data_IF_149979570294
#
_entry.id   IF_149979570294
#
_cell.length_a   1.000
_cell.length_b   1.000
_cell.length_c   1.000
_cell.angle_alpha   90.00
_cell.angle_beta   90.00
_cell.angle_gamma   90.00
#
_symmetry.space_group_name_H-M   'P 1'
#
loop_
_entity.id
_entity.type
_entity.pdbx_description
1 polymer ?
#
# COMPACT_ATOMS: atom_id res chain seq x y z
N UNK A 1 -0.32 -0.14 -30.60
CA UNK A 1 -1.03 0.65 -29.37
C UNK A 1 -2.46 -0.36 -29.57
N UNK A 2 -2.48 -1.47 -28.84
CA UNK A 2 -3.78 -2.66 -28.45
C UNK A 2 -4.37 -1.75 -27.41
N UNK A 3 -5.99 -1.61 -27.33
CA UNK A 3 -6.25 -1.14 -25.93
C UNK A 3 -7.12 -2.73 -25.26
N UNK A 4 -6.81 -2.86 -24.12
CA UNK A 4 -7.87 -3.87 -23.14
C UNK A 4 -9.33 -3.84 -23.97
N UNK A 5 -9.71 -3.12 -24.44
CA UNK A 5 -10.92 -3.00 -24.85
C UNK A 5 -11.50 -3.92 -26.10
N UNK A 6 -10.14 -3.71 -26.94
CA UNK A 6 -10.53 -4.23 -28.22
C UNK A 6 -10.47 -5.60 -28.43
N UNK A 7 -10.98 -6.63 -29.52
CA UNK A 7 -11.13 -7.95 -29.87
C UNK A 7 -9.88 -8.76 -30.65
N UNK A 8 -8.51 -7.61 -30.81
CA UNK A 8 -7.63 -7.78 -31.79
C UNK A 8 -6.89 -9.24 -31.32
N UNK A 9 -6.72 -9.29 -30.41
CA UNK A 9 -6.35 -10.93 -29.49
C UNK A 9 -6.88 -11.78 -29.62
N UNK A 10 -8.49 -11.54 -29.47
CA UNK A 10 -9.42 -12.67 -29.42
C UNK A 10 -9.69 -13.20 -30.60
N UNK A 11 -9.42 -14.51 -30.50
CA UNK A 11 -9.35 -15.59 -31.45
C UNK A 11 -10.60 -16.40 -31.88
N UNK A 12 -11.13 -16.59 -30.40
CA UNK A 12 -12.49 -16.57 -30.66
C UNK A 12 -13.66 -16.17 -29.20
N UNK A 13 -14.97 -16.22 -29.53
CA UNK A 13 -15.71 -15.70 -28.70
C UNK A 13 -16.69 -16.61 -28.53
N UNK A 14 -17.56 -17.40 -27.93
CA UNK A 14 -18.59 -17.98 -28.03
C UNK A 14 -19.36 -18.14 -26.58
N UNK A 15 -20.67 -18.11 -26.25
CA UNK A 15 -21.65 -18.04 -25.32
C UNK A 15 -21.01 -16.85 -23.96
N UNK A 16 -20.12 -16.02 -24.45
CA UNK A 16 -20.34 -14.69 -23.80
C UNK A 16 -19.77 -13.47 -24.07
N UNK A 17 -20.32 -12.86 -23.10
CA UNK A 17 -20.01 -11.03 -23.75
C UNK A 17 -19.47 -10.02 -22.27
N UNK A 18 -18.63 -9.27 -23.56
CA UNK A 18 -17.95 -8.40 -22.83
C UNK A 18 -18.52 -6.85 -22.11
N UNK A 19 -18.61 -6.56 -21.16
CA UNK A 19 -19.31 -5.74 -20.43
C UNK A 19 -18.57 -4.63 -19.91
N UNK A 20 -18.57 -3.53 -20.70
CA UNK A 20 -17.82 -3.12 -19.59
C UNK A 20 -19.02 -1.84 -18.91
N UNK A 21 -18.59 -2.36 -17.54
CA UNK A 21 -19.26 -1.59 -16.53
C UNK A 21 -19.47 0.02 -16.78
N UNK A 22 -20.63 0.89 -16.46
CA UNK A 22 -20.55 2.15 -16.29
C UNK A 22 -19.72 2.48 -14.89
N UNK A 23 -18.91 2.78 -15.17
CA UNK A 23 -17.71 4.05 -14.02
C UNK A 23 -18.32 5.66 -13.71
N UNK A 24 -19.33 5.05 -12.01
CA UNK A 24 -19.63 6.26 -11.88
C UNK A 24 -18.26 7.59 -10.79
N UNK A 25 -17.71 8.26 -11.22
CA UNK A 25 -17.26 8.64 -10.93
C UNK A 25 -17.79 9.89 -9.52
N UNK A 26 -17.18 9.40 -7.84
CA UNK A 26 -17.73 10.37 -6.96
C UNK A 26 -17.40 12.08 -7.27
N UNK A 27 -18.24 12.82 -6.74
CA UNK A 27 -18.10 14.65 -6.69
C UNK A 27 -16.54 14.77 -5.89
N UNK A 28 -16.75 13.82 -5.08
CA UNK A 28 -15.49 14.25 -3.70
C UNK A 28 -14.41 12.75 -3.75
N UNK A 29 -13.49 12.93 -3.45
CA UNK A 29 -12.76 12.46 -2.50
C UNK A 29 -13.46 11.32 -1.47
N UNK A 30 -13.76 10.34 -1.91
CA UNK A 30 -13.72 9.31 -0.69
C UNK A 30 -13.25 8.89 0.72
N UNK A 31 -12.26 9.26 -0.03
CA UNK A 31 -11.45 9.57 1.92
C UNK A 31 -10.39 10.79 1.47
N UNK A 32 -10.27 11.55 2.85
CA UNK A 32 -9.58 13.64 2.49
C UNK A 32 -8.43 13.10 3.75
N UNK A 33 -8.06 13.67 4.00
CA UNK A 33 -6.94 13.82 5.27
C UNK A 33 -8.03 14.83 6.31
N UNK A 34 -8.09 13.94 7.59
CA UNK A 34 -8.85 14.44 8.55
C UNK A 34 -8.53 14.50 9.78
N UNK A 35 -7.45 13.55 10.06
CA UNK A 35 -6.39 13.70 11.44
C UNK A 35 -5.46 14.37 11.07
N UNK A 36 -4.84 14.19 12.91
CA UNK A 36 -3.53 15.03 12.73
C UNK A 36 -2.12 14.11 12.35
N UNK A 37 -2.10 12.73 12.01
CA UNK A 37 -1.15 12.02 11.67
C UNK A 37 -1.11 12.18 9.97
N UNK A 38 -2.46 12.75 9.45
CA UNK A 38 -2.60 12.67 7.50
C UNK A 38 -2.52 13.82 7.04
N UNK A 39 -1.92 14.90 8.04
CA UNK A 39 -1.63 16.05 6.82
C UNK A 39 -2.39 16.44 6.17
N UNK A 40 -1.27 16.66 4.99
CA UNK A 40 -2.06 17.03 3.64
C UNK A 40 -2.30 16.18 2.62
N UNK A 41 -1.88 14.81 2.63
CA UNK A 41 -1.92 14.04 1.18
C UNK A 41 -1.87 12.43 2.14
N UNK A 42 -3.60 11.44 1.28
CA UNK A 42 -3.27 9.91 1.11
C UNK A 42 -2.81 9.54 0.13
N UNK A 43 -2.05 8.54 0.48
CA UNK A 43 -2.03 7.87 -1.10
C UNK A 43 -1.65 6.37 -0.90
N UNK A 44 -1.29 5.92 -2.01
CA UNK A 44 -0.38 4.34 -2.01
C UNK A 44 -1.25 3.09 -1.20
N UNK A 45 -2.75 3.47 -1.57
CA UNK A 45 -3.54 2.30 -0.81
C UNK A 45 -3.39 1.10 -1.16
N UNK A 46 -3.98 0.16 -0.29
CA UNK A 46 -4.65 -1.28 -1.04
C UNK A 46 -5.96 -1.17 -0.35
N UNK A 47 -6.66 -2.09 -1.20
CA UNK A 47 -8.34 -1.92 -0.53
C UNK A 47 -8.29 -3.45 -0.77
N UNK A 48 -9.03 -4.17 0.13
CA UNK A 48 -10.03 -5.80 0.00
C UNK A 48 -10.98 -5.27 0.20
N UNK A 49 -11.80 -6.53 0.37
CA UNK A 49 -13.16 -6.57 0.79
C UNK A 49 -12.59 -8.32 1.36
N UNK A 50 -12.87 -8.45 2.96
CA UNK A 50 -12.73 -9.18 3.69
C UNK A 50 -14.27 -10.33 3.49
N UNK A 51 -13.95 -10.87 2.68
CA UNK A 51 -15.29 -12.66 3.47
C UNK A 51 -15.86 -12.74 4.37
N UNK A 52 -15.01 -13.36 5.51
CA UNK A 52 -14.97 -13.17 6.56
C UNK A 52 -15.91 -12.91 7.63
N UNK A 53 -15.69 -11.18 7.40
CA UNK A 53 -16.56 -10.41 8.54
C UNK A 53 -17.63 -8.89 7.59
N UNK A 54 -17.77 -9.42 6.45
CA UNK A 54 -17.94 -8.87 4.93
C UNK A 54 -17.67 -7.36 5.47
N UNK A 55 -16.39 -6.44 5.67
CA UNK A 55 -15.98 -5.29 5.56
C UNK A 55 -15.22 -5.33 4.58
N UNK A 56 -15.14 -4.12 3.99
CA UNK A 56 -13.98 -2.80 3.18
C UNK A 56 -12.26 -2.55 4.19
N UNK A 57 -11.47 -3.27 3.73
CA UNK A 57 -10.34 -2.67 4.84
C UNK A 57 -9.93 -1.89 3.70
N UNK A 58 -8.79 -1.03 4.07
CA UNK A 58 -7.96 0.30 3.49
C UNK A 58 -6.66 -0.16 4.00
N UNK A 59 -5.35 0.04 3.77
CA UNK A 59 -4.36 0.35 4.43
C UNK A 59 -3.94 1.21 3.54
N UNK A 60 -3.44 2.83 3.93
CA UNK A 60 -3.22 4.16 3.12
C UNK A 60 -2.10 4.42 3.91
N UNK A 61 -0.95 5.05 3.19
CA UNK A 61 0.49 6.13 3.41
C UNK A 61 -0.28 7.49 3.91
N UNK A 62 -0.13 7.87 4.98
CA UNK A 62 -0.21 9.46 5.35
C UNK A 62 0.99 10.07 5.02
N UNK A 63 1.55 11.05 5.10
CA UNK A 63 2.84 12.18 5.18
C UNK A 63 2.23 12.92 5.64
N UNK A 64 2.76 12.89 6.94
CA UNK A 64 3.06 14.07 7.96
C UNK A 64 3.68 14.61 7.50
N UNK A 65 3.73 15.89 6.54
CA UNK A 65 4.68 17.00 6.43
C UNK A 65 4.63 17.75 7.54
N UNK A 66 5.69 18.61 8.47
CA UNK A 66 5.64 19.42 9.53
C UNK A 66 5.35 20.50 8.48
N UNK A 67 4.56 21.49 8.50
CA UNK A 67 4.72 22.36 7.88
C UNK A 67 5.56 22.65 6.43
N UNK A 68 5.07 22.55 5.54
CA UNK A 68 5.68 22.81 3.60
C UNK A 68 5.01 24.39 4.00
N UNK A 69 6.44 25.15 3.90
CA UNK A 69 6.62 26.68 3.75
C UNK A 69 6.20 26.41 1.99
N UNK A 70 4.80 26.77 1.37
CA UNK A 70 5.17 26.84 -0.03
C UNK A 70 6.11 27.61 -0.99
N UNK A 71 6.98 26.91 -1.73
CA UNK A 71 7.30 27.66 -2.92
C UNK A 71 8.43 27.85 -2.74
N UNK A 72 9.93 27.36 -2.95
CA UNK A 72 10.97 27.59 -3.13
C UNK A 72 11.62 26.20 -3.42
N UNK A 73 12.70 25.78 -3.93
CA UNK A 73 13.31 23.97 -4.43
C UNK A 73 14.14 24.04 -3.09
N UNK A 74 13.89 22.73 -2.60
CA UNK A 74 14.51 22.14 -1.58
C UNK A 74 14.39 22.73 -0.22
N UNK A 75 13.62 22.27 0.31
CA UNK A 75 12.99 22.40 1.59
C UNK A 75 13.43 21.16 2.19
N UNK A 76 14.14 21.01 3.07
CA UNK A 76 14.84 20.34 4.47
C UNK A 76 13.87 19.26 4.45
N UNK A 77 13.45 17.90 3.46
CA UNK A 77 12.75 16.98 4.45
C UNK A 77 12.71 16.11 5.47
N UNK A 78 13.73 16.26 6.23
CA UNK A 78 13.98 15.88 7.72
C UNK A 78 13.30 15.34 8.12
N UNK A 79 12.18 16.18 9.00
CA UNK A 79 11.21 16.65 9.70
C UNK A 79 9.66 15.72 8.77
N UNK A 80 9.66 14.96 8.25
CA UNK A 80 8.90 14.82 7.61
C UNK A 80 8.71 13.00 8.13
N UNK A 81 7.33 12.84 8.23
CA UNK A 81 6.94 11.46 9.09
C UNK A 81 6.15 10.93 8.04
N UNK A 82 6.11 9.44 7.38
CA UNK A 82 5.08 9.03 6.63
C UNK A 82 4.18 7.68 8.52
N UNK A 83 3.18 7.43 7.59
CA UNK A 83 2.35 6.43 8.37
C UNK A 83 1.84 5.37 7.52
N UNK A 84 1.43 4.22 7.97
CA UNK A 84 0.77 3.55 7.63
C UNK A 84 -0.58 3.27 8.64
N UNK A 85 -1.59 3.93 7.75
CA UNK A 85 -2.83 3.74 7.99
C UNK A 85 -3.94 2.93 8.25
N UNK A 86 -5.06 2.62 8.65
CA UNK A 86 -5.84 1.49 8.40
C UNK A 86 -7.54 2.50 8.37
N UNK A 87 -8.00 1.75 7.96
CA UNK A 87 -9.51 2.29 7.20
C UNK A 87 -10.54 0.97 7.08
N UNK A 88 -11.90 1.08 7.34
CA UNK A 88 -12.96 0.18 7.19
C UNK A 88 -14.29 0.77 6.78
N UNK A 89 -14.66 0.02 5.79
CA UNK A 89 -16.05 0.44 5.41
C UNK A 89 -16.96 -0.45 5.04
N UNK A 90 -18.32 -0.93 5.23
CA UNK A 90 -19.01 -1.56 4.50
C UNK A 90 -19.80 -1.49 3.49
N UNK A 91 -19.54 -0.43 2.70
CA UNK A 91 -19.94 0.21 1.91
C UNK A 91 -18.59 0.39 0.56
N UNK A 92 -17.22 0.30 1.18
CA UNK A 92 -16.55 1.01 -0.11
C UNK A 92 -16.38 2.45 -0.25
N UNK A 93 -17.21 3.06 0.41
CA UNK A 93 -17.44 4.42 -0.12
C UNK A 93 -17.16 5.31 1.39
N UNK A 94 -17.93 4.62 2.64
CA UNK A 94 -18.15 5.30 4.04
C UNK A 94 -16.68 5.08 4.99
N UNK A 95 -15.85 5.51 4.96
CA UNK A 95 -14.39 5.19 5.04
C UNK A 95 -14.48 5.43 7.00
N UNK A 96 -14.17 4.89 8.05
CA UNK A 96 -13.86 4.84 9.07
C UNK A 96 -12.68 4.74 9.64
N UNK A 97 -12.39 5.16 10.83
CA UNK A 97 -10.88 5.38 11.12
C UNK A 97 -10.80 4.35 12.61
N UNK A 98 -10.55 3.66 12.65
CA UNK A 98 -10.99 3.18 14.18
C UNK A 98 -9.52 3.07 14.94
N UNK A 99 -9.58 3.22 15.80
CA UNK A 99 -9.00 3.26 17.27
C UNK A 99 -8.39 1.96 17.26
N UNK A 100 -6.80 2.00 16.88
CA UNK A 100 -6.39 0.69 16.81
C UNK A 100 -5.53 0.53 18.24
N UNK A 101 -4.91 1.61 18.97
CA UNK A 101 -4.69 1.43 19.92
C UNK A 101 -2.91 1.04 20.18
N UNK A 102 -2.74 0.63 18.46
CA UNK A 102 -1.34 0.10 17.96
C UNK A 102 -0.28 1.06 18.42
N UNK A 103 -0.06 2.21 17.51
CA UNK A 103 0.94 3.33 17.37
C UNK A 103 0.85 4.66 18.47
N UNK A 104 1.91 4.68 19.11
CA UNK A 104 1.59 6.43 19.86
C UNK A 104 2.46 7.26 19.01
N UNK A 105 1.19 8.29 18.79
CA UNK A 105 0.82 9.51 18.28
C UNK A 105 1.10 10.50 19.05
N UNK A 106 2.08 11.51 19.46
CA UNK A 106 1.90 12.70 20.29
C UNK A 106 0.95 12.31 21.65
N UNK A 107 1.67 11.25 22.72
CA UNK A 107 1.26 10.88 23.79
C UNK A 107 -0.10 9.74 23.66
N UNK A 108 -1.05 9.81 22.53
CA UNK A 108 -2.10 8.49 22.21
C UNK A 108 -1.70 8.15 21.57
N UNK A 109 -2.97 6.63 22.19
CA UNK A 109 -2.77 5.70 21.21
C UNK A 109 -4.03 5.49 20.40
N UNK A 110 -5.05 6.34 20.23
CA UNK A 110 -6.87 7.04 20.04
C UNK A 110 -6.04 7.16 18.34
N UNK A 111 -5.32 6.36 17.87
CA UNK A 111 -5.44 6.73 16.24
C UNK A 111 -5.70 5.22 15.47
N UNK A 112 -5.76 5.39 14.47
CA UNK A 112 -5.55 3.99 13.31
C UNK A 112 -4.64 3.77 12.60
N UNK A 113 -3.24 4.57 13.31
CA UNK A 113 -1.53 4.50 13.02
C UNK A 113 -1.32 2.65 13.20
N UNK A 114 -0.99 2.01 12.17
CA UNK A 114 -0.62 0.43 12.42
C UNK A 114 0.97 0.56 12.42
N UNK A 115 1.82 1.46 11.74
CA UNK A 115 3.41 1.98 11.80
C UNK A 115 3.31 3.20 11.45
N UNK A 116 4.63 3.59 11.91
CA UNK A 116 5.59 4.49 10.99
C UNK A 116 6.25 4.30 9.72
N UNK A 117 6.36 4.34 8.73
CA UNK A 117 7.37 4.02 7.71
C UNK A 117 8.27 4.81 7.38
N UNK A 118 9.64 4.58 6.86
CA UNK A 118 10.81 4.88 6.68
C UNK A 118 10.44 6.19 5.09
N UNK A 119 11.06 7.32 5.78
CA UNK A 119 10.50 8.36 5.10
C UNK A 119 11.69 8.63 3.60
N UNK A 120 10.94 8.91 2.35
CA UNK A 120 11.08 8.86 1.30
C UNK A 120 11.39 7.07 0.86
N UNK A 121 10.95 6.33 0.97
CA UNK A 121 10.83 4.89 0.37
C UNK A 121 9.98 4.25 0.13
N UNK A 122 9.76 3.72 -0.96
CA UNK A 122 8.86 2.30 -1.79
C UNK A 122 8.82 1.46 -0.56
N UNK A 123 8.04 0.90 -0.07
CA UNK A 123 7.46 0.26 0.74
C UNK A 123 6.75 -0.79 0.47
N UNK A 124 6.97 -2.18 0.46
CA UNK A 124 5.67 -3.42 0.00
C UNK A 124 4.32 -3.06 0.66
N UNK A 125 3.89 -1.87 1.44
CA UNK A 125 2.55 -1.69 2.20
C UNK A 125 1.58 -0.76 1.09
N UNK A 126 2.15 -0.95 -0.52
CA UNK A 126 0.83 -0.45 -0.94
C UNK A 126 0.38 -1.14 -1.77
N UNK A 127 0.65 -2.63 -1.66
CA UNK A 127 -0.45 -3.50 -2.22
C UNK A 127 0.20 -5.04 -1.28
N UNK A 128 -1.31 -5.08 -0.31
CA UNK A 128 -1.51 -5.72 0.79
C UNK A 128 -2.70 -6.34 0.05
N UNK A 129 -2.57 -7.91 0.55
CA UNK A 129 -3.89 -8.59 0.13
C UNK A 129 -3.62 -10.32 1.35
N UNK A 130 -5.20 -10.48 1.54
CA UNK A 130 -5.14 -11.71 2.24
C UNK A 130 -5.21 -12.71 1.87
N UNK A 131 -4.35 -13.96 2.39
CA UNK A 131 -3.93 -15.34 1.20
C UNK A 131 -4.85 -15.86 2.84
N UNK A 132 -6.06 -16.57 2.54
CA UNK A 132 -6.10 -17.68 3.31
C UNK A 132 -6.02 -18.73 3.18
N UNK A 133 -5.22 -19.05 2.10
CA UNK A 133 -4.42 -20.85 2.28
C UNK A 133 -3.33 -20.92 2.54
N UNK A 134 -2.53 -19.81 3.06
CA UNK A 134 -1.21 -19.88 3.85
C UNK A 134 -0.97 -20.95 4.33
N UNK A 135 -0.20 -21.64 4.62
CA UNK A 135 -0.02 -23.18 5.89
C UNK A 135 0.11 -22.53 7.00
N UNK A 136 0.85 -21.53 7.02
CA UNK A 136 1.50 -20.62 7.72
C UNK A 136 0.03 -19.58 8.37
N UNK A 137 -0.07 -19.40 9.72
CA UNK A 137 -0.99 -18.60 9.89
C UNK A 137 -0.39 -17.21 9.98
N UNK A 138 0.90 -17.10 10.13
CA UNK A 138 1.49 -15.58 10.55
C UNK A 138 1.32 -15.07 8.78
N UNK A 139 1.08 -15.41 8.32
CA UNK A 139 1.31 -15.32 7.08
C UNK A 139 0.14 -14.62 5.92
N UNK A 140 -1.23 -14.62 6.91
CA UNK A 140 -2.32 -14.36 6.20
C UNK A 140 -2.83 -13.36 5.56
N UNK A 141 -1.97 -12.08 5.96
CA UNK A 141 -1.46 -10.62 4.73
C UNK A 141 -0.28 -10.52 4.72
N UNK A 142 0.15 -10.59 3.69
CA UNK A 142 1.03 -10.15 2.45
C UNK A 142 1.24 -8.67 2.02
N UNK A 143 2.27 -8.02 2.06
CA UNK A 143 2.13 -7.13 1.69
C UNK A 143 3.87 -7.06 0.67
N UNK A 144 3.45 -6.59 -1.08
CA UNK A 144 4.01 -6.90 -1.56
C UNK A 144 4.65 -5.37 -2.19
N UNK A 145 5.49 -5.21 -2.47
CA UNK A 145 6.58 -4.19 -3.39
C UNK A 145 7.59 -4.45 -3.58
N UNK A 146 8.00 -2.98 -4.15
CA UNK A 146 9.68 -3.02 -4.59
C UNK A 146 10.31 -1.82 -4.14
N UNK A 147 11.44 -2.27 -3.00
CA UNK A 147 11.99 -1.18 -2.57
C UNK A 147 13.72 -0.86 -3.16
N UNK A 148 13.32 0.38 -3.94
CA UNK A 148 14.44 1.08 -4.60
C UNK A 148 14.83 1.93 -3.38
N UNK A 149 14.93 2.04 -2.18
CA UNK A 149 15.44 3.18 -1.27
C UNK A 149 16.80 3.06 -1.33
N UNK A 150 17.37 4.52 -0.84
CA UNK A 150 19.15 4.35 -0.78
C UNK A 150 19.04 4.06 0.93
N UNK A 151 18.60 3.78 1.78
CA UNK A 151 18.38 3.44 3.03
C UNK A 151 17.48 2.18 3.33
N UNK A 152 17.74 0.73 3.06
CA UNK A 152 17.00 -0.46 2.58
C UNK A 152 16.03 -0.23 4.06
N UNK A 153 15.00 -0.26 3.76
CA UNK A 153 13.47 -1.01 4.37
C UNK A 153 13.37 -2.28 4.64
N UNK A 154 14.21 -3.20 4.22
CA UNK A 154 14.47 -4.60 4.35
C UNK A 154 15.88 -5.00 5.04
N UNK A 155 15.59 -6.23 6.74
CA UNK A 155 15.96 -6.51 7.54
C UNK A 155 16.99 -7.31 6.42
N UNK A 156 18.23 -7.20 7.55
CA UNK A 156 19.33 -8.21 7.03
C UNK A 156 19.98 -7.72 5.31
N UNK A 157 20.16 -6.67 5.29
CA UNK A 157 20.52 -6.12 3.99
C UNK A 157 21.41 -4.87 4.27
N UNK A 158 22.11 -4.52 3.01
CA UNK A 158 23.13 -2.90 2.98
C UNK A 158 22.15 -1.94 2.42
N UNK A 159 22.26 -1.37 3.27
CA UNK A 159 21.57 -0.24 2.48
C UNK A 159 22.02 -0.11 0.40
N UNK A 160 21.13 0.22 0.01
CA UNK A 160 20.96 0.39 -1.64
C UNK A 160 20.56 -0.98 -1.95
N UNK A 161 20.58 -1.79 -1.43
CA UNK A 161 20.14 -3.08 -2.13
C UNK A 161 18.40 -2.96 -2.91
N UNK A 162 18.23 -3.07 -4.05
CA UNK A 162 16.58 -2.92 -5.05
C UNK A 162 16.09 -4.01 -5.22
N UNK A 163 15.27 -4.30 -4.67
CA UNK A 163 14.44 -5.27 -6.01
C UNK A 163 12.95 -5.65 -5.01
N UNK A 164 12.27 -6.61 -5.40
CA UNK A 164 10.65 -7.34 -4.71
C UNK A 164 10.98 -7.32 -3.70
N UNK A 165 9.97 -7.03 -2.80
CA UNK A 165 10.14 -7.07 -1.25
C UNK A 165 9.36 -7.52 -0.48
N UNK A 166 9.00 -8.89 0.54
CA UNK A 166 7.93 -8.84 1.01
C UNK A 166 7.48 -8.86 2.45
N UNK A 167 6.43 -8.43 3.02
CA UNK A 167 6.35 -8.57 4.51
C UNK A 167 4.85 -9.27 4.95
N UNK A 168 5.18 -9.80 6.30
CA UNK A 168 4.22 -11.15 6.50
C UNK A 168 3.15 -10.08 7.69
N UNK A 169 2.03 -10.48 7.85
CA UNK A 169 1.15 -10.48 8.87
C UNK A 169 -0.14 -10.98 9.21
N UNK A 170 -0.34 -11.52 10.52
CA UNK A 170 -1.14 -12.62 10.88
C UNK A 170 -2.82 -11.85 10.80
N UNK A 171 -2.90 -10.70 11.11
CA UNK A 171 -4.02 -9.77 11.28
C UNK A 171 -3.75 -8.56 10.15
N UNK A 172 -3.15 -7.89 9.56
CA UNK A 172 -2.98 -6.42 9.05
C UNK A 172 -2.68 -5.83 10.04
N UNK A 173 -2.20 -5.78 11.07
CA UNK A 173 -1.82 -5.15 12.24
C UNK A 173 -0.60 -4.85 12.18
N UNK A 174 0.04 -6.29 12.24
CA UNK A 174 1.21 -6.53 13.05
C UNK A 174 2.00 -6.72 11.94
N UNK A 175 2.91 -6.31 11.09
CA UNK A 175 3.99 -6.85 10.27
C UNK A 175 5.06 -7.11 10.91
N UNK A 176 5.91 -8.09 10.16
CA UNK A 176 7.02 -8.34 9.74
C UNK A 176 7.85 -7.43 9.39
N UNK A 177 9.15 -7.07 9.71
CA UNK A 177 9.94 -6.05 8.49
C UNK A 177 10.33 -7.01 7.47
N UNK A 178 10.01 -6.32 6.14
CA UNK A 178 9.82 -6.75 4.88
C UNK A 178 11.23 -7.10 4.66
N UNK A 179 11.34 -8.44 3.91
CA UNK A 179 12.36 -9.63 3.22
C UNK A 179 12.39 -9.10 2.06
N UNK A 180 13.51 -8.69 1.04
CA UNK A 180 14.12 -9.21 -0.14
C UNK A 180 13.47 -10.43 -1.00
N UNK A 181 12.82 -10.77 -1.62
CA UNK A 181 12.28 -11.79 -2.30
C UNK A 181 13.16 -12.22 -3.61
N UNK A 182 13.63 -11.24 -4.47
CA UNK A 182 14.67 -10.97 -5.47
C UNK A 182 15.01 -9.87 -5.84
N UNK A 183 16.26 -9.68 -6.10
CA UNK A 183 17.11 -8.19 -6.06
C UNK A 183 17.10 -8.22 -7.41
N UNK A 184 17.62 -7.16 -7.94
CA UNK A 184 17.51 -6.18 -9.47
C UNK A 184 18.23 -6.87 -10.08
N UNK A 185 19.85 -7.36 -9.08
CA UNK A 185 20.37 -8.02 -10.12
C UNK A 185 19.96 -9.49 -11.00
N UNK A 186 19.47 -10.31 -10.40
CA UNK A 186 18.30 -11.02 -10.41
C UNK A 186 17.61 -10.93 -11.40
N UNK A 187 16.81 -9.84 -11.53
CA UNK A 187 15.82 -9.52 -12.75
C UNK A 187 16.56 -9.36 -13.94
N UNK A 188 17.68 -8.17 -14.13
CA UNK A 188 18.57 -8.28 -14.79
C UNK A 188 19.02 -9.48 -16.23
N UNK A 189 19.52 -10.67 -15.17
CA UNK A 189 20.02 -11.88 -15.76
C UNK A 189 18.80 -12.88 -16.76
N UNK A 190 17.58 -12.11 -16.88
CA UNK A 190 16.95 -12.33 -18.40
C UNK A 190 17.81 -11.98 -19.29
N UNK A 191 17.92 -13.32 -20.13
CA UNK A 191 18.89 -13.40 -21.36
C UNK A 191 18.33 -13.25 -21.65
N UNK A 192 17.50 -11.76 -22.44
CA UNK A 192 16.25 -11.54 -23.31
C UNK A 192 16.57 -11.32 -24.21
N UNK A 193 17.37 -12.15 -25.02
CA UNK A 193 18.11 -11.95 -26.50
C UNK A 193 16.90 -10.80 -27.05
N UNK A 194 16.32 -10.58 -27.87
CA UNK A 194 15.42 -9.69 -28.53
C UNK A 194 15.52 -9.66 -30.19
#
# INVERSE_FOLDING_TARGET
>A
MEFLFDDYLIDRREGVIRVLGETIKAEKPIIAPEMPWESDSLGRASIIFDDDDGIYRIWYRSNAMVAAVPDVGGGDREDSRAFLCYGESEDGINWGRPSLGIYEYEGSKDNNIVMELPPDTDTPFFSIFKDPEDPDPARRYKAIGFDDSVTSSIADREDGTRGVCVSYSPDGFRWEMPKLVMSTDDLTDCDCIL
#
